data_IF_139981114319
#
_entry.id   IF_139981114319
#
_cell.length_a   1.000
_cell.length_b   1.000
_cell.length_c   1.000
_cell.angle_alpha   90.00
_cell.angle_beta   90.00
_cell.angle_gamma   90.00
#
_symmetry.space_group_name_H-M   'P 1'
#
loop_
_entity.id
_entity.type
_entity.pdbx_description
1 polymer ?
#
# COMPACT_ATOMS: atom_id res chain seq x y z
N UNK A 1 -0.75 1.20 3.44
CA UNK A 1 -2.02 1.00 2.83
C UNK A 1 -2.47 1.55 1.39
N UNK A 2 -1.89 2.53 1.09
CA UNK A 2 -1.76 3.17 -0.02
C UNK A 2 -1.27 1.92 -0.88
N UNK A 3 -0.03 1.52 -0.74
CA UNK A 3 0.51 0.93 -1.29
C UNK A 3 -0.42 -0.44 -1.29
N UNK A 4 -1.17 -1.51 -0.02
CA UNK A 4 -1.75 -2.47 -0.72
C UNK A 4 -3.07 -2.31 -1.54
N UNK A 5 -3.63 -0.78 -1.32
CA UNK A 5 -4.50 -0.36 -1.96
C UNK A 5 -4.10 -0.59 -3.37
N UNK A 6 -3.25 0.22 -4.15
CA UNK A 6 -2.65 0.26 -5.47
C UNK A 6 -2.53 -1.14 -5.67
N UNK A 7 -1.69 -2.18 -4.92
CA UNK A 7 -1.68 -3.85 -5.57
C UNK A 7 -3.18 -4.60 -5.75
N UNK A 8 -3.88 -3.95 -4.83
CA UNK A 8 -5.21 -5.10 -5.10
C UNK A 8 -5.99 -4.17 -6.42
N UNK A 9 -6.12 -3.01 -6.83
CA UNK A 9 -6.67 -2.63 -8.33
C UNK A 9 -5.82 -3.30 -9.43
N UNK A 10 -4.74 -3.26 -9.15
CA UNK A 10 -3.80 -3.39 -10.16
C UNK A 10 -4.34 -5.11 -10.03
N UNK A 11 -4.74 -5.88 -9.72
CA UNK A 11 -5.19 -7.17 -9.47
C UNK A 11 -6.38 -7.47 -9.80
N UNK A 12 -7.37 -6.50 -9.77
CA UNK A 12 -8.76 -6.63 -9.49
C UNK A 12 -9.66 -7.54 -10.26
N UNK A 13 -9.08 -8.17 -11.28
CA UNK A 13 -9.53 -9.23 -12.60
C UNK A 13 -8.58 -10.33 -12.07
N UNK A 14 -7.73 -10.55 -10.94
CA UNK A 14 -6.87 -11.80 -10.93
C UNK A 14 -7.92 -12.86 -10.00
N UNK A 15 -8.62 -11.93 -9.17
CA UNK A 15 -9.50 -13.24 -8.70
C UNK A 15 -9.05 -12.66 -6.52
N UNK A 16 -9.74 -13.06 -5.86
CA UNK A 16 -9.53 -12.86 -4.51
C UNK A 16 -8.31 -12.66 -4.13
N UNK A 17 -8.14 -11.55 -3.30
CA UNK A 17 -7.09 -10.80 -3.03
C UNK A 17 -6.92 -11.35 -1.38
N UNK A 18 -5.87 -12.06 -0.97
CA UNK A 18 -5.84 -12.37 0.34
C UNK A 18 -4.74 -11.56 1.05
N UNK A 19 -4.92 -11.14 2.43
CA UNK A 19 -3.54 -10.53 3.30
C UNK A 19 -3.26 -11.37 4.22
N UNK A 20 -2.27 -11.46 4.77
CA UNK A 20 -1.71 -11.60 5.52
C UNK A 20 -0.64 -10.59 6.32
N UNK A 21 -0.47 -10.68 8.07
CA UNK A 21 0.27 -10.02 8.85
C UNK A 21 0.40 -10.65 9.98
N UNK A 22 0.99 -9.45 10.89
CA UNK A 22 0.74 -10.06 12.50
C UNK A 22 -0.54 -9.60 12.61
N UNK A 23 -1.37 -10.13 13.91
CA UNK A 23 -2.52 -9.59 14.71
C UNK A 23 -3.03 -8.68 14.67
N UNK A 24 -1.60 -7.75 15.62
CA UNK A 24 -1.90 -6.40 16.14
C UNK A 24 -1.91 -5.27 14.96
N UNK A 25 -1.18 -5.53 13.29
CA UNK A 25 -0.77 -5.20 12.18
C UNK A 25 -2.24 -4.92 11.43
N UNK A 26 -3.15 -6.12 11.65
CA UNK A 26 -4.62 -6.43 11.06
C UNK A 26 -5.07 -5.41 11.80
N UNK A 27 -5.55 -5.16 12.40
CA UNK A 27 -6.54 -4.06 13.99
C UNK A 27 -5.69 -2.82 12.93
N UNK A 28 -4.79 -2.26 12.95
CA UNK A 28 -4.36 -1.36 12.58
C UNK A 28 -4.87 -0.91 11.18
N UNK A 29 -4.58 -2.35 10.29
CA UNK A 29 -4.84 -2.05 8.75
C UNK A 29 -6.53 -1.85 8.72
N UNK A 30 -7.49 -2.57 9.64
CA UNK A 30 -8.91 -2.42 9.63
C UNK A 30 -9.51 -1.05 9.61
N UNK A 31 -8.45 -0.45 10.76
CA UNK A 31 -9.05 0.79 11.27
C UNK A 31 -8.75 1.96 9.92
N UNK A 32 -8.08 1.54 8.97
CA UNK A 32 -7.78 1.92 7.58
C UNK A 32 -8.37 1.32 6.27
N UNK A 33 -9.23 0.82 6.66
CA UNK A 33 -10.09 0.32 5.60
C UNK A 33 -9.37 -0.68 4.72
N UNK A 34 -8.81 -1.86 5.12
CA UNK A 34 -8.42 -3.09 4.58
C UNK A 34 -9.35 -3.81 3.78
N UNK A 35 -10.30 -3.93 4.85
CA UNK A 35 -11.58 -4.72 4.26
C UNK A 35 -12.28 -4.77 3.04
N UNK A 36 -12.04 -2.78 3.00
CA UNK A 36 -12.39 -2.29 1.25
C UNK A 36 -12.19 -3.28 0.14
N UNK A 37 -10.86 -4.00 0.29
CA UNK A 37 -10.19 -4.82 -1.29
C UNK A 37 -9.59 -5.94 -0.69
N UNK A 38 -9.89 -6.57 0.71
CA UNK A 38 -9.20 -7.79 0.45
C UNK A 38 -10.27 -8.51 1.17
N UNK A 39 -10.39 -10.05 0.31
CA UNK A 39 -11.06 -10.94 0.23
C UNK A 39 -11.33 -11.62 1.86
N UNK A 40 -9.52 -12.18 1.68
CA UNK A 40 -9.45 -13.29 3.15
C UNK A 40 -8.54 -12.85 3.78
N UNK A 41 -7.90 -12.88 5.07
CA UNK A 41 -7.36 -12.70 6.02
C UNK A 41 -6.69 -13.54 6.37
N UNK A 42 -5.98 -13.41 6.94
CA UNK A 42 -5.16 -14.38 7.99
C UNK A 42 -4.00 -13.68 8.69
N UNK A 43 -3.35 -14.53 10.09
CA UNK A 43 -2.45 -13.94 11.24
C UNK A 43 -1.28 -14.71 11.28
N UNK A 44 -0.27 -14.70 11.10
CA UNK A 44 1.42 -15.60 11.04
C UNK A 44 0.82 -16.60 12.63
N UNK A 45 0.05 -16.17 13.18
CA UNK A 45 -0.13 -17.33 14.69
C UNK A 45 -0.98 -18.49 13.84
N UNK A 46 -1.89 -18.45 12.86
CA UNK A 46 -3.39 -19.13 12.87
C UNK A 46 -3.06 -19.99 11.60
N UNK A 47 -1.75 -19.98 10.80
CA UNK A 47 -1.40 -20.54 9.48
C UNK A 47 -1.46 -21.43 9.62
N UNK A 48 -0.87 -22.56 10.72
CA UNK A 48 -0.67 -23.66 10.92
C UNK A 48 -1.94 -24.67 11.14
N UNK A 49 -2.26 -25.53 9.67
CA UNK A 49 -3.55 -26.08 10.02
C UNK A 49 -4.12 -25.50 8.50
N UNK A 50 -4.52 -24.04 8.20
CA UNK A 50 -5.46 -23.66 7.58
C UNK A 50 -5.16 -23.98 6.29
N UNK A 51 -5.83 -23.58 5.09
CA UNK A 51 -6.10 -24.03 3.92
C UNK A 51 -6.56 -23.06 2.81
N UNK A 52 -7.15 -22.12 3.94
CA UNK A 52 -8.03 -20.83 3.61
C UNK A 52 -7.34 -19.95 2.05
N UNK A 53 -6.04 -20.38 2.16
CA UNK A 53 -5.14 -19.54 1.32
C UNK A 53 -4.74 -20.07 0.13
N UNK A 54 -4.66 -21.30 -0.22
CA UNK A 54 -4.80 -22.78 -1.18
C UNK A 54 -4.81 -22.23 -2.62
N UNK A 55 -6.62 -21.56 -2.98
CA UNK A 55 -6.99 -21.40 -4.42
C UNK A 55 -6.59 -19.42 -4.33
N UNK A 56 -6.00 -18.87 -3.50
CA UNK A 56 -5.62 -17.63 -3.68
C UNK A 56 -4.56 -16.67 -4.28
N UNK A 57 -4.40 -16.49 -5.29
CA UNK A 57 -3.60 -16.50 -6.09
C UNK A 57 -3.06 -14.94 -6.08
N UNK A 58 -3.61 -14.17 -5.79
CA UNK A 58 -2.77 -12.69 -5.05
C UNK A 58 -2.89 -12.18 -3.72
N UNK A 59 -2.01 -12.59 -3.52
CA UNK A 59 -1.52 -12.51 -1.93
C UNK A 59 -0.51 -10.99 -1.51
N UNK A 60 -1.00 -10.68 -0.29
CA UNK A 60 0.35 -9.66 0.45
C UNK A 60 0.65 -10.35 1.70
N UNK A 61 1.69 -10.12 1.98
CA UNK A 61 2.24 -9.93 2.77
C UNK A 61 3.13 -9.02 3.99
N UNK A 62 2.36 -8.69 5.07
CA UNK A 62 2.83 -7.53 5.65
C UNK A 62 3.50 -7.92 6.97
N UNK A 63 4.88 -7.34 7.30
CA UNK A 63 5.96 -7.61 8.50
C UNK A 63 6.56 -8.90 8.74
N UNK A 64 7.07 -9.38 9.87
CA UNK A 64 7.24 -10.30 10.31
C UNK A 64 6.50 -10.71 11.54
N UNK A 65 6.89 -12.01 12.12
CA UNK A 65 6.75 -12.00 13.43
C UNK A 65 8.22 -12.33 14.16
N UNK A 66 8.21 -10.85 15.47
CA UNK A 66 9.10 -10.73 16.27
C UNK A 66 9.63 -11.64 17.37
N UNK A 67 10.39 -12.94 16.99
CA UNK A 67 10.39 -14.09 18.35
C UNK A 67 11.24 -13.68 19.57
N UNK A 68 10.53 -13.88 20.34
CA UNK A 68 10.98 -13.85 21.32
C UNK A 68 12.51 -14.23 22.24
N UNK A 69 13.08 -13.39 22.67
CA UNK A 69 14.57 -14.16 23.93
C UNK A 69 14.21 -15.35 24.28
N UNK A 70 13.54 -15.50 24.97
CA UNK A 70 13.39 -16.70 25.47
C UNK A 70 12.63 -18.10 24.30
N UNK A 71 12.32 -17.85 22.95
CA UNK A 71 12.21 -18.48 22.25
C UNK A 71 13.09 -18.98 21.83
N UNK A 72 14.12 -17.95 21.21
CA UNK A 72 15.69 -17.98 20.65
C UNK A 72 16.49 -18.70 21.81
N UNK A 73 16.73 -18.75 22.71
CA UNK A 73 17.46 -19.04 23.77
C UNK A 73 16.71 -20.60 24.21
N UNK A 74 15.49 -20.84 24.12
CA UNK A 74 14.88 -22.31 24.02
C UNK A 74 15.04 -23.29 23.14
N UNK A 75 15.47 -22.92 21.79
CA UNK A 75 16.03 -23.50 20.61
C UNK A 75 17.54 -23.76 20.50
N UNK A 76 18.40 -22.76 21.19
CA UNK A 76 19.55 -22.78 21.43
C UNK A 76 20.38 -23.95 22.41
N UNK A 77 19.11 -23.68 23.78
CA UNK A 77 19.72 -24.82 24.52
C UNK A 77 18.97 -26.44 24.29
N UNK A 78 17.78 -26.47 22.94
CA UNK A 78 18.13 -27.69 22.40
C UNK A 78 19.15 -28.39 21.39
N UNK A 79 19.68 -26.92 20.89
CA UNK A 79 20.91 -27.43 20.03
C UNK A 79 22.07 -27.31 21.27
N UNK A 80 22.15 -27.64 22.62
CA UNK A 80 22.99 -27.08 23.39
C UNK A 80 24.25 -26.31 23.66
N UNK A 81 23.48 -25.18 23.44
CA UNK A 81 24.03 -23.54 23.05
C UNK A 81 23.43 -22.60 24.18
N UNK A 82 24.23 -21.90 25.22
CA UNK A 82 24.25 -20.59 25.66
C UNK A 82 23.81 -18.86 25.52
N UNK A 83 22.52 -19.30 24.39
CA UNK A 83 22.14 -18.02 23.65
C UNK A 83 21.47 -16.95 24.57
N UNK A 84 22.64 -15.47 24.31
CA UNK A 84 22.20 -14.12 24.45
C UNK A 84 21.90 -12.92 23.80
N UNK A 85 20.76 -12.23 24.01
CA UNK A 85 20.71 -11.13 22.74
C UNK A 85 21.56 -10.10 23.01
N UNK A 86 22.39 -9.66 22.02
CA UNK A 86 23.63 -8.92 21.76
C UNK A 86 22.83 -7.58 22.29
N UNK A 87 23.82 -6.85 23.09
CA UNK A 87 23.72 -4.83 23.25
C UNK A 87 24.50 -4.39 21.91
N UNK A 88 24.06 -3.45 21.82
CA UNK A 88 24.11 -1.87 21.26
C UNK A 88 25.70 -1.46 22.01
N UNK A 89 26.54 -0.45 21.57
CA UNK A 89 27.25 0.37 22.42
C UNK A 89 26.63 1.15 23.58
N UNK A 90 25.34 1.59 23.72
CA UNK A 90 24.72 2.05 24.73
C UNK A 90 23.95 1.27 25.74
N UNK A 91 24.46 -0.37 25.36
CA UNK A 91 24.09 -1.28 26.59
C UNK A 91 22.29 -1.74 26.33
N UNK A 92 21.70 -1.21 25.64
CA UNK A 92 20.46 -1.43 25.30
C UNK A 92 20.53 -3.03 24.12
N UNK A 93 19.55 -3.56 24.23
CA UNK A 93 19.64 -4.78 23.30
C UNK A 93 18.94 -4.53 21.88
N UNK A 94 19.98 -5.10 21.43
CA UNK A 94 19.32 -4.56 19.76
C UNK A 94 17.75 -5.61 19.44
N UNK A 95 17.17 -4.76 18.54
CA UNK A 95 15.83 -4.62 18.36
C UNK A 95 15.77 -5.03 16.83
N UNK A 96 14.66 -5.46 16.52
CA UNK A 96 14.15 -5.46 15.03
C UNK A 96 15.20 -5.47 13.96
N UNK A 97 15.21 -5.28 12.74
CA UNK A 97 16.56 -5.61 11.70
C UNK A 97 17.68 -5.75 12.68
N UNK A 98 18.07 -5.02 13.79
CA UNK A 98 19.33 -5.30 14.38
C UNK A 98 20.01 -5.83 15.55
N UNK A 99 18.50 -6.85 15.47
CA UNK A 99 18.68 -7.87 16.60
C UNK A 99 19.72 -9.22 15.94
N UNK A 100 20.42 -9.30 17.09
CA UNK A 100 21.52 -11.01 16.59
C UNK A 100 21.62 -11.78 18.14
N UNK A 101 21.75 -13.12 17.95
CA UNK A 101 22.25 -13.48 19.14
C UNK A 101 23.95 -14.21 18.80
N UNK A 102 24.07 -13.46 18.09
CA UNK A 102 25.97 -14.09 17.32
C UNK A 102 25.83 -14.74 16.41
N UNK A 103 26.66 -15.49 16.32
CA UNK A 103 27.12 -16.65 14.94
C UNK A 103 26.00 -17.89 15.13
N UNK A 104 26.31 -18.04 16.37
CA UNK A 104 25.52 -19.76 16.58
C UNK A 104 23.80 -18.90 16.71
N UNK A 105 23.36 -18.18 17.17
CA UNK A 105 22.35 -18.07 17.54
C UNK A 105 21.13 -17.16 15.87
N UNK A 106 21.57 -16.60 15.54
CA UNK A 106 21.47 -15.92 14.27
C UNK A 106 20.89 -16.78 13.28
N UNK A 107 21.38 -18.05 12.99
CA UNK A 107 20.60 -19.10 12.17
C UNK A 107 19.19 -19.54 12.59
N UNK A 108 19.34 -19.74 13.86
CA UNK A 108 18.00 -19.92 14.60
C UNK A 108 17.20 -18.39 14.29
N UNK A 109 17.30 -17.44 14.17
CA UNK A 109 16.37 -16.63 14.58
C UNK A 109 15.87 -16.40 13.12
N UNK A 110 16.52 -16.32 12.27
CA UNK A 110 16.55 -16.37 11.09
C UNK A 110 15.79 -17.46 10.48
N UNK A 111 15.67 -18.68 11.21
CA UNK A 111 14.94 -19.81 10.73
C UNK A 111 13.17 -19.34 11.73
N UNK A 112 13.33 -18.75 12.41
CA UNK A 112 12.07 -18.50 13.40
C UNK A 112 11.21 -17.31 12.54
N UNK A 113 11.81 -16.21 11.59
CA UNK A 113 11.56 -14.98 11.27
C UNK A 113 11.23 -14.75 9.83
N UNK A 114 12.64 -15.23 9.73
CA UNK A 114 12.59 -14.73 7.94
C UNK A 114 12.21 -15.87 7.08
N UNK A 115 12.43 -17.15 7.37
CA UNK A 115 11.71 -18.45 6.92
C UNK A 115 10.21 -18.33 7.41
N UNK A 116 9.53 -17.82 8.74
CA UNK A 116 8.64 -17.88 8.68
C UNK A 116 7.88 -17.07 7.70
N UNK A 117 8.22 -15.88 7.40
CA UNK A 117 7.87 -14.80 5.97
C UNK A 117 7.71 -16.22 4.99
N UNK A 118 8.79 -16.22 4.53
CA UNK A 118 8.46 -17.10 3.33
C UNK A 118 7.46 -18.21 3.62
N UNK A 119 7.71 -18.99 4.41
CA UNK A 119 6.27 -20.57 4.34
C UNK A 119 5.29 -19.64 4.47
N UNK A 120 4.85 -18.41 4.68
CA UNK A 120 3.46 -17.45 4.71
C UNK A 120 3.44 -17.53 3.23
N UNK A 121 4.82 -16.87 2.56
CA UNK A 121 4.64 -16.00 1.46
C UNK A 121 3.71 -17.91 0.28
N UNK A 122 4.70 -18.96 0.46
CA UNK A 122 4.17 -20.36 -0.07
C UNK A 122 2.92 -21.03 0.26
N UNK A 123 1.97 -20.01 1.62
CA UNK A 123 0.39 -20.32 1.46
C UNK A 123 -0.65 -20.26 0.35
N UNK A 124 0.09 -19.28 -0.38
CA UNK A 124 -1.06 -18.64 -1.52
C UNK A 124 -0.71 -20.04 -2.57
N UNK A 125 -2.24 -20.01 -3.32
CA UNK A 125 -2.03 -21.18 -4.59
C UNK A 125 -1.05 -22.53 -4.30
N UNK A 126 -0.99 -22.50 -2.99
CA UNK A 126 -0.86 -24.21 -3.04
C UNK A 126 -1.36 -25.20 -3.80
N UNK A 127 -2.60 -25.24 -4.42
CA UNK A 127 -3.80 -26.39 -5.01
C UNK A 127 -2.76 -25.76 -6.78
N UNK A 128 -2.36 -26.74 -7.04
CA UNK A 128 -1.72 -26.86 -8.73
C UNK A 128 -3.30 -27.08 -9.12
N UNK A 129 -3.33 -26.13 -10.10
CA UNK A 129 -4.35 -26.12 -11.47
C UNK A 129 -3.22 -25.63 -12.91
N UNK A 130 -3.00 -26.79 -13.94
CA UNK A 130 -2.74 -26.42 -14.63
C UNK A 130 -3.17 -25.02 -15.90
N UNK A 131 -4.11 -24.56 -15.63
CA UNK A 131 -4.96 -23.84 -16.56
C UNK A 131 -4.93 -22.30 -15.34
N UNK A 132 -4.19 -22.38 -14.44
CA UNK A 132 -4.13 -21.04 -13.75
C UNK A 132 -2.94 -19.88 -14.17
N UNK A 133 -2.87 -18.74 -14.09
CA UNK A 133 -1.86 -18.14 -14.13
C UNK A 133 -1.01 -18.28 -12.80
N UNK A 134 0.36 -18.11 -12.96
CA UNK A 134 1.02 -18.10 -11.69
C UNK A 134 0.61 -16.92 -10.37
N UNK A 135 1.05 -16.94 -9.70
CA UNK A 135 0.61 -16.57 -8.43
C UNK A 135 1.61 -15.57 -8.06
N UNK A 136 0.74 -14.10 -7.51
CA UNK A 136 1.83 -13.21 -7.09
C UNK A 136 1.05 -12.97 -5.98
N UNK A 137 2.75 -12.87 -4.79
CA UNK A 137 3.02 -12.48 -3.47
C UNK A 137 3.46 -11.47 -3.27
N UNK A 138 3.42 -10.55 -2.67
CA UNK A 138 3.56 -9.35 -2.64
C UNK A 138 4.15 -9.26 -1.43
N UNK A 139 5.46 -8.49 -0.87
CA UNK A 139 5.97 -8.87 0.36
C UNK A 139 6.46 -7.10 1.29
N UNK A 140 5.66 -7.19 1.70
CA UNK A 140 6.04 -5.68 2.35
C UNK A 140 6.85 -6.34 4.09
N UNK A 141 7.85 -6.59 3.34
CA UNK A 141 8.62 -6.76 5.18
C UNK A 141 10.27 -6.80 4.89
N UNK A 142 10.96 -6.38 5.80
CA UNK A 142 12.64 -6.72 6.00
C UNK A 142 13.47 -8.11 6.34
N UNK A 143 11.97 -9.18 6.08
CA UNK A 143 12.69 -10.58 7.13
C UNK A 143 12.16 -11.52 6.10
N UNK A 144 12.95 -11.16 4.73
CA UNK A 144 13.02 -12.37 3.98
C UNK A 144 14.47 -13.16 3.64
N UNK A 145 14.41 -14.20 3.74
CA UNK A 145 15.99 -15.53 3.57
C UNK A 145 16.75 -14.63 2.65
N UNK A 146 17.75 -14.40 2.92
CA UNK A 146 18.73 -13.41 1.70
C UNK A 146 19.16 -14.21 0.62
N UNK A 147 18.74 -15.49 0.53
CA UNK A 147 18.56 -16.47 -0.30
C UNK A 147 17.51 -16.61 -1.85
N UNK A 148 16.55 -15.58 -0.77
CA UNK A 148 15.19 -15.47 -1.81
C UNK A 148 15.68 -14.05 -2.87
N UNK A 149 15.32 -14.35 -3.61
CA UNK A 149 15.46 -13.04 -4.68
C UNK A 149 14.14 -12.53 -5.44
N UNK A 150 13.10 -11.82 -4.88
CA UNK A 150 12.29 -11.28 -4.84
C UNK A 150 12.05 -10.45 -5.96
N UNK A 151 11.51 -9.40 -6.57
CA UNK A 151 11.44 -8.91 -8.07
C UNK A 151 11.11 -7.60 -7.06
N UNK A 152 12.09 -6.45 -7.33
CA UNK A 152 12.11 -5.32 -6.01
C UNK A 152 10.56 -4.85 -6.95
N UNK A 153 9.87 -4.46 -6.35
CA UNK A 153 8.82 -3.29 -6.35
C UNK A 153 9.10 -1.65 -6.09
N UNK A 154 9.86 -0.75 -6.53
CA UNK A 154 9.89 0.51 -5.87
C UNK A 154 8.68 1.12 -6.26
N UNK A 155 8.01 1.73 -5.04
CA UNK A 155 7.46 2.71 -5.12
C UNK A 155 8.15 4.17 -4.74
N UNK A 156 7.39 5.61 -5.23
CA UNK A 156 7.60 6.71 -4.85
C UNK A 156 6.49 7.40 -4.28
N UNK A 157 6.18 7.49 -3.01
CA UNK A 157 5.58 7.90 -2.40
C UNK A 157 6.40 9.50 -2.81
N UNK A 158 4.96 9.92 -3.53
CA UNK A 158 4.76 11.66 -3.77
C UNK A 158 3.69 12.42 -2.98
N UNK A 159 4.62 13.41 -1.83
CA UNK A 159 3.96 14.08 -1.23
C UNK A 159 3.22 15.43 -1.61
N UNK A 160 2.04 15.33 -2.32
CA UNK A 160 1.48 16.08 -2.62
C UNK A 160 1.59 17.63 -2.05
N UNK A 161 1.12 17.67 -0.63
CA UNK A 161 1.07 18.71 -0.16
C UNK A 161 2.43 19.22 0.37
N UNK A 162 3.16 18.69 -0.03
CA UNK A 162 5.03 19.33 -0.51
C UNK A 162 4.83 20.49 -1.59
N UNK A 163 4.12 20.16 -2.70
CA UNK A 163 3.78 20.78 -4.19
C UNK A 163 3.46 22.57 -3.35
N UNK A 164 4.17 23.33 -4.20
CA UNK A 164 3.39 24.58 -3.90
C UNK A 164 2.06 24.63 -4.21
N UNK A 165 1.66 24.06 -5.73
CA UNK A 165 0.65 24.23 -6.53
C UNK A 165 -0.46 23.28 -6.05
N UNK A 166 0.16 22.41 -5.74
CA UNK A 166 -1.35 20.93 -5.72
C UNK A 166 -1.12 21.13 -3.90
N UNK A 167 -0.63 21.44 -2.91
CA UNK A 167 -1.04 21.67 -1.67
C UNK A 167 -2.09 22.59 -1.36
N UNK A 168 -1.81 23.52 -2.47
CA UNK A 168 -3.07 25.00 -2.22
C UNK A 168 -4.21 24.39 -2.59
N UNK A 169 -4.27 23.48 -3.82
CA UNK A 169 -5.37 22.89 -4.81
C UNK A 169 -5.95 22.10 -3.53
N UNK A 170 -5.11 21.22 -2.77
CA UNK A 170 -5.79 20.11 -1.64
C UNK A 170 -6.38 20.73 -0.52
N UNK A 171 -5.18 21.87 0.14
CA UNK A 171 -6.20 22.08 1.20
C UNK A 171 -7.10 22.98 1.20
N UNK A 172 -7.38 23.74 -0.59
CA UNK A 172 -9.04 24.44 -0.18
C UNK A 172 -10.11 23.66 -0.75
N UNK A 173 -9.60 22.10 -1.57
CA UNK A 173 -10.46 20.76 -1.45
C UNK A 173 -10.89 20.55 0.31
N UNK A 174 -9.64 20.51 0.36
CA UNK A 174 -10.73 20.17 1.97
C UNK A 174 -11.38 20.89 2.64
N UNK A 175 -10.76 22.10 3.02
CA UNK A 175 -11.07 23.21 4.07
C UNK A 175 -12.04 24.25 3.75
N UNK A 176 -11.97 24.55 2.56
CA UNK A 176 -12.96 25.68 1.90
C UNK A 176 -14.12 25.37 1.16
N UNK A 177 -14.07 23.86 0.41
CA UNK A 177 -15.36 23.27 -0.40
C UNK A 177 -16.38 23.15 0.57
N UNK A 178 -17.26 23.73 -0.17
CA UNK A 178 -18.42 22.68 0.42
C UNK A 178 -18.60 21.22 0.22
N UNK A 179 -19.32 20.28 1.50
CA UNK A 179 -19.96 19.15 1.12
C UNK A 179 -20.26 18.81 -0.24
N UNK A 180 -20.52 18.40 -1.00
CA UNK A 180 -20.92 17.94 -2.15
C UNK A 180 -19.88 18.37 -3.61
N UNK A 181 -20.77 18.22 -4.83
CA UNK A 181 -20.43 18.37 -5.47
C UNK A 181 -19.92 20.01 -6.26
N UNK A 182 -18.64 20.36 -7.15
CA UNK A 182 -18.21 21.68 -7.29
C UNK A 182 -17.52 21.81 -8.78
N UNK A 183 -17.12 22.68 -9.22
CA UNK A 183 -16.72 23.31 -10.48
C UNK A 183 -14.84 23.53 -10.77
N UNK A 184 -14.22 23.50 -11.91
CA UNK A 184 -12.96 23.60 -11.50
C UNK A 184 -12.77 24.97 -11.25
N UNK A 185 -14.02 26.10 -11.75
CA UNK A 185 -13.80 27.68 -11.27
C UNK A 185 -14.15 27.93 -9.99
N UNK A 186 -14.64 27.12 -9.12
CA UNK A 186 -15.20 27.08 -7.56
C UNK A 186 -13.55 27.08 -7.04
N UNK A 187 -13.24 25.68 -7.29
CA UNK A 187 -11.52 25.59 -7.17
C UNK A 187 -10.87 26.91 -6.89
N UNK A 188 -10.77 27.67 -7.99
CA UNK A 188 -9.96 28.87 -8.69
C UNK A 188 -10.56 29.71 -7.84
N UNK A 189 -11.57 30.38 -7.85
CA UNK A 189 -11.90 30.64 -6.66
C UNK A 189 -11.66 30.98 -5.34
N UNK A 190 -11.61 29.59 -4.53
CA UNK A 190 -11.55 29.14 -3.32
C UNK A 190 -9.60 29.55 -3.43
N UNK A 191 -9.05 28.87 -4.23
CA UNK A 191 -7.48 29.60 -4.15
C UNK A 191 -6.72 31.20 -3.82
N UNK A 192 -7.99 31.63 -5.01
CA UNK A 192 -7.58 33.07 -5.38
C UNK A 192 -8.11 33.53 -3.75
N UNK A 193 -9.25 33.56 -3.21
CA UNK A 193 -9.65 34.07 -1.80
C UNK A 193 -8.90 34.00 -1.15
N UNK A 194 -7.91 32.52 -0.56
CA UNK A 194 -7.16 32.09 0.34
C UNK A 194 -5.92 32.60 0.14
N UNK A 195 -4.99 32.26 -1.05
CA UNK A 195 -3.55 32.65 -1.27
C UNK A 195 -3.25 33.91 -2.07
N UNK A 196 -4.43 34.41 -2.64
CA UNK A 196 -4.02 35.98 -3.50
C UNK A 196 -4.37 35.93 -5.08
N UNK A 197 -4.44 36.50 -5.89
CA UNK A 197 -4.52 36.65 -7.05
C UNK A 197 -2.78 36.10 -8.20
N UNK A 198 -2.53 35.27 -9.09
CA UNK A 198 -1.72 35.69 -9.92
C UNK A 198 -2.09 34.87 -10.96
N UNK A 199 -1.98 35.53 -12.17
CA UNK A 199 -2.26 35.01 -14.00
C UNK A 199 -1.49 33.45 -13.61
N UNK A 200 -0.33 33.46 -13.47
CA UNK A 200 0.67 31.96 -13.36
C UNK A 200 -0.22 30.84 -12.56
N UNK A 201 -0.77 31.47 -11.76
CA UNK A 201 -1.71 30.22 -11.12
C UNK A 201 -3.07 29.32 -11.95
N UNK A 202 -3.51 30.11 -12.67
CA UNK A 202 -5.08 29.42 -13.62
C UNK A 202 -4.03 28.12 -14.28
N UNK A 203 -3.18 28.40 -15.39
CA UNK A 203 -2.34 27.13 -15.83
C UNK A 203 -2.09 26.37 -14.87
N UNK A 204 -1.78 26.60 -14.27
CA UNK A 204 -1.03 25.67 -12.76
C UNK A 204 -2.17 24.77 -11.93
N UNK A 205 -2.99 24.95 -11.66
CA UNK A 205 -4.25 25.26 -11.53
C UNK A 205 -5.26 23.96 -12.05
N UNK A 206 -5.41 23.90 -13.48
CA UNK A 206 -5.50 23.72 -14.16
C UNK A 206 -5.01 22.27 -14.09
N UNK A 207 -3.24 22.48 -14.28
CA UNK A 207 -2.64 20.98 -14.73
C UNK A 207 -2.53 20.40 -13.32
N UNK A 208 -2.91 20.73 -11.71
CA UNK A 208 -3.16 20.06 -10.67
C UNK A 208 -4.53 19.62 -10.72
N UNK A 209 -5.84 19.82 -11.34
CA UNK A 209 -6.85 19.78 -11.56
C UNK A 209 -6.72 18.38 -12.39
N UNK A 210 -5.75 18.82 -13.47
CA UNK A 210 -6.04 16.65 -14.69
C UNK A 210 -5.25 16.29 -13.92
N UNK A 211 -4.12 16.73 -13.39
CA UNK A 211 -3.35 15.54 -12.56
C UNK A 211 -4.43 14.50 -11.46
N UNK A 212 -5.03 15.45 -10.79
CA UNK A 212 -6.37 14.78 -9.99
C UNK A 212 -7.24 13.82 -10.57
N UNK A 213 -7.73 14.20 -11.18
CA UNK A 213 -8.44 13.03 -12.47
C UNK A 213 -7.34 12.00 -13.21
N UNK A 214 -6.24 12.30 -13.34
CA UNK A 214 -5.53 11.11 -14.37
C UNK A 214 -5.03 10.55 -12.79
N UNK A 215 -4.80 10.74 -11.70
CA UNK A 215 -4.94 9.76 -10.57
C UNK A 215 -5.81 8.95 -9.97
N UNK A 216 -6.91 9.79 -10.45
CA UNK A 216 -8.54 9.41 -10.16
C UNK A 216 -8.38 9.69 -8.45
N UNK A 217 -7.64 10.64 -7.62
CA UNK A 217 -7.45 11.26 -6.25
C UNK A 217 -8.99 11.60 -6.22
N UNK A 218 -9.88 12.45 -7.04
CA UNK A 218 -10.69 12.79 -6.75
C UNK A 218 -12.24 12.55 -8.08
N UNK A 219 -12.99 12.11 -7.16
CA UNK A 219 -14.06 11.92 -8.00
C UNK A 219 -14.54 12.93 -8.66
N UNK A 220 -14.36 12.22 -10.14
CA UNK A 220 -15.40 13.63 -10.95
C UNK A 220 -16.22 13.03 -11.95
N UNK A 221 -17.60 13.65 -12.89
CA UNK A 221 -18.42 13.77 -13.59
C UNK A 221 -18.11 13.91 -14.74
N UNK A 222 -17.64 13.58 -15.85
CA UNK A 222 -17.73 14.34 -17.66
C UNK A 222 -19.23 14.88 -17.72
N UNK A 223 -19.56 16.49 -18.37
CA UNK A 223 -20.99 16.24 -18.69
C UNK A 223 -20.45 15.42 -20.37
N UNK A 224 -21.42 14.73 -20.50
CA UNK A 224 -21.73 13.90 -22.06
C UNK A 224 -22.81 12.70 -21.44
N UNK A 225 -24.01 13.67 -22.71
CA UNK A 225 -25.00 12.44 -23.17
C UNK A 225 -24.66 12.35 -24.52
N UNK A 226 -24.95 11.29 -25.61
CA UNK A 226 -24.84 11.26 -26.78
C UNK A 226 -25.26 12.37 -27.31
N UNK A 227 -24.48 13.08 -27.86
CA UNK A 227 -24.63 14.42 -28.99
C UNK A 227 -24.74 16.16 -28.59
N UNK A 228 -24.37 16.45 -27.65
CA UNK A 228 -24.04 17.79 -26.86
C UNK A 228 -22.31 17.62 -27.19
N UNK A 229 -21.91 19.11 -27.90
CA UNK A 229 -21.23 19.12 -28.08
C UNK A 229 -19.32 19.48 -26.87
N UNK A 230 -18.02 19.11 -27.07
CA UNK A 230 -17.14 18.82 -26.51
C UNK A 230 -16.74 19.87 -25.36
N UNK A 231 -17.83 20.84 -24.65
CA UNK A 231 -17.63 22.17 -24.08
C UNK A 231 -18.05 21.97 -22.21
N UNK A 232 -18.54 21.14 -21.89
CA UNK A 232 -18.76 20.34 -20.60
C UNK A 232 -17.66 21.01 -19.62
N UNK A 233 -18.28 21.70 -18.44
CA UNK A 233 -17.31 22.09 -17.16
C UNK A 233 -17.27 20.84 -16.43
N UNK A 234 -15.87 20.05 -15.99
CA UNK A 234 -15.89 18.56 -15.32
C UNK A 234 -16.27 18.93 -13.49
N UNK A 235 -17.23 18.49 -13.43
CA UNK A 235 -17.83 18.62 -11.94
C UNK A 235 -17.61 17.36 -11.26
N UNK A 236 -16.93 17.57 -9.99
CA UNK A 236 -15.79 17.02 -8.76
C UNK A 236 -16.64 17.32 -7.62
N UNK A 237 -16.12 15.74 -6.57
CA UNK A 237 -17.08 15.83 -5.93
C UNK A 237 -15.87 15.27 -4.68
N UNK A 238 -16.52 16.02 -3.21
CA UNK A 238 -15.32 15.94 -2.38
C UNK A 238 -15.04 14.40 -2.09
N UNK A 239 -13.79 14.13 -2.09
CA UNK A 239 -13.35 12.46 -2.04
C UNK A 239 -13.74 11.98 -0.54
N UNK A 240 -14.20 10.87 -0.33
CA UNK A 240 -14.28 10.19 1.26
C UNK A 240 -12.94 10.14 2.24
N UNK A 241 -12.19 9.15 1.37
CA UNK A 241 -11.15 9.51 2.32
C UNK A 241 -9.56 10.52 1.32
N UNK A 242 -9.52 11.49 2.15
CA UNK A 242 -8.35 12.24 1.26
C UNK A 242 -6.84 12.45 1.94
N UNK A 243 -6.19 11.46 2.04
CA UNK A 243 -4.84 11.47 2.46
C UNK A 243 -3.57 12.63 2.12
N UNK A 244 -3.94 13.18 0.99
CA UNK A 244 -3.16 14.58 0.00
C UNK A 244 -1.62 13.27 -0.23
N UNK A 245 -1.39 11.62 -0.62
CA UNK A 245 -0.44 11.11 -0.75
C UNK A 245 -0.60 10.86 -1.80
N UNK A 246 0.39 9.92 -2.29
CA UNK A 246 0.09 9.42 -3.97
C UNK A 246 1.01 8.78 -4.25
N UNK A 247 1.16 7.40 -4.98
CA UNK A 247 2.08 6.68 -5.12
C UNK A 247 2.34 6.55 -6.67
N UNK A 248 3.56 6.73 -6.88
CA UNK A 248 3.96 6.82 -8.35
C UNK A 248 4.62 5.70 -8.30
N UNK A 249 4.27 4.95 -9.65
CA UNK A 249 4.96 3.62 -9.74
C UNK A 249 5.51 3.48 -10.96
N UNK A 250 6.54 3.19 -11.39
CA UNK A 250 7.92 4.21 -12.69
C UNK A 250 7.17 5.10 -12.92
N UNK A 251 8.10 5.53 -13.53
CA UNK A 251 7.79 7.21 -14.45
C UNK A 251 6.76 7.82 -14.69
N UNK A 252 5.66 6.82 -14.68
CA UNK A 252 4.48 7.57 -15.01
C UNK A 252 2.96 7.06 -14.14
N UNK A 253 2.77 5.67 -13.80
CA UNK A 253 1.40 5.40 -13.38
C UNK A 253 1.17 5.99 -12.08
N UNK A 254 0.12 6.34 -11.51
CA UNK A 254 -0.14 7.57 -10.61
C UNK A 254 -1.48 6.77 -9.90
N UNK A 255 -1.44 6.93 -8.41
CA UNK A 255 -2.65 6.39 -7.50
C UNK A 255 -2.56 6.99 -6.23
N UNK A 256 -4.12 7.48 -6.95
CA UNK A 256 -4.83 8.67 -6.01
C UNK A 256 -5.70 7.27 -4.63
N UNK A 257 -6.25 7.61 -3.58
CA UNK A 257 -6.73 7.30 -2.56
C UNK A 257 -8.17 6.96 -3.08
N UNK A 258 -8.57 7.55 -4.01
CA UNK A 258 -10.32 6.90 -4.21
C UNK A 258 -9.94 6.52 -5.57
N UNK A 259 -9.09 6.45 -6.41
CA UNK A 259 -9.16 5.46 -7.87
C UNK A 259 -9.96 4.24 -8.02
N UNK A 260 -11.26 4.45 -8.79
CA UNK A 260 -11.90 3.26 -9.47
C UNK A 260 -11.31 3.02 -11.04
N UNK A 261 -10.74 1.95 -11.25
CA UNK A 261 -9.91 1.73 -12.55
C UNK A 261 -11.19 2.01 -13.48
N UNK A 262 -11.12 2.42 -14.59
CA UNK A 262 -11.89 2.92 -15.36
C UNK A 262 -10.94 2.33 -16.74
N UNK A 263 -11.60 1.13 -17.08
CA UNK A 263 -10.32 0.11 -18.37
C UNK A 263 -10.49 1.18 -19.65
N UNK A 264 -9.22 1.36 -19.80
CA UNK A 264 -8.36 1.76 -21.14
C UNK A 264 -7.11 0.87 -21.48
N UNK A 265 -7.30 0.01 -22.13
CA UNK A 265 -6.27 -1.02 -22.47
C UNK A 265 -5.03 0.39 -23.79
N UNK A 266 -4.02 0.72 -23.02
CA UNK A 266 -3.29 1.64 -23.60
C UNK A 266 -2.50 0.77 -24.85
N UNK A 267 -2.74 1.05 -26.01
CA UNK A 267 -2.04 0.22 -27.19
C UNK A 267 -0.92 0.93 -27.38
N UNK A 268 0.03 -0.37 -27.38
CA UNK A 268 1.45 -0.55 -27.77
C UNK A 268 2.57 0.83 -27.36
#
# INVERSE_FOLDING_TARGET
>A
MLAFRWIAQQETDAGPLGFISTKGAIKVYEDYGLDEFVDVRGHYGDLKGSNEFSDIRIGIVAGCNEPSHPRIQMWGAFAGLSLKPEKGENGTILRGSRKTFGEDGDPILVALRENQVLQVAMRFAREPNRNQQPAHVYLHTAAIPEWVEPEQMILHPRLWEQSKGMGQVLTVIREDLAEGSWKSSDVFEAVERRYGEDKKTNRRLRGCLQELRESNTVPYTRPGGEGSGSGGAYIYQKPDVFDGRMLVYRDGYVHGPNSVISDQPGTR
#
